data_IF_096138436267
#
_entry.id   IF_096138436267
#
_cell.length_a   1.000
_cell.length_b   1.000
_cell.length_c   1.000
_cell.angle_alpha   90.00
_cell.angle_beta   90.00
_cell.angle_gamma   90.00
#
_symmetry.space_group_name_H-M   'P 1'
#
loop_
_entity.id
_entity.type
_entity.pdbx_description
1 polymer ?
#
# COMPACT_ATOMS: atom_id res chain seq x y z
N UNK A 1 8.31 15.00 10.80
CA UNK A 1 7.38 15.43 11.51
C UNK A 1 6.27 15.70 10.68
N UNK A 2 6.17 16.68 9.47
CA UNK A 2 4.84 17.20 8.83
C UNK A 2 4.48 16.14 8.00
N UNK A 3 5.12 15.12 7.51
CA UNK A 3 4.64 14.04 6.90
C UNK A 3 4.08 12.74 7.20
N UNK A 4 4.29 12.59 8.61
CA UNK A 4 4.11 11.66 9.46
C UNK A 4 2.45 12.07 10.49
N UNK A 5 2.46 13.83 10.32
CA UNK A 5 0.90 14.29 10.73
C UNK A 5 -0.02 14.33 9.24
N UNK A 6 0.41 14.19 8.35
CA UNK A 6 0.22 14.47 7.37
C UNK A 6 -0.45 12.83 6.86
N UNK A 7 0.33 11.70 6.57
CA UNK A 7 0.00 10.66 6.46
C UNK A 7 -1.19 9.89 7.96
N UNK A 8 -0.94 10.22 9.01
CA UNK A 8 -1.88 9.90 10.05
C UNK A 8 -3.24 10.65 9.88
N UNK A 9 -3.10 11.81 9.57
CA UNK A 9 -4.75 11.96 8.95
C UNK A 9 -5.51 11.26 7.84
N UNK A 10 -4.46 11.04 6.59
CA UNK A 10 -4.97 10.80 5.70
C UNK A 10 -5.43 9.26 5.93
N UNK A 11 -4.56 8.46 6.71
CA UNK A 11 -5.09 6.94 7.36
C UNK A 11 -6.23 7.21 7.96
N UNK A 12 -6.84 8.66 9.17
CA UNK A 12 -7.10 8.33 9.94
C UNK A 12 -8.96 8.82 8.95
N UNK A 13 -8.82 9.54 7.89
CA UNK A 13 -9.45 9.87 7.00
C UNK A 13 -10.35 8.82 5.88
N UNK A 14 -8.86 7.62 5.38
CA UNK A 14 -9.47 6.41 4.40
C UNK A 14 -10.53 5.71 5.46
N UNK A 15 -9.69 5.36 6.90
CA UNK A 15 -10.60 4.68 7.65
C UNK A 15 -12.41 5.03 7.34
N UNK A 16 -12.11 6.59 8.09
CA UNK A 16 -13.97 7.23 7.97
C UNK A 16 -14.20 7.29 6.88
N UNK A 17 -13.60 7.24 6.16
CA UNK A 17 -14.34 6.63 4.88
C UNK A 17 -14.98 5.50 3.86
N UNK A 18 -14.12 4.69 4.49
CA UNK A 18 -14.41 3.08 3.88
C UNK A 18 -15.18 2.50 5.33
N UNK A 19 -15.53 3.20 6.02
CA UNK A 19 -16.44 2.58 7.57
C UNK A 19 -17.88 3.45 6.62
N UNK A 20 -17.85 4.34 6.64
CA UNK A 20 -19.45 5.05 5.62
C UNK A 20 -19.47 4.64 4.79
N UNK A 21 -18.94 3.74 3.82
CA UNK A 21 -19.53 3.08 2.49
C UNK A 21 -19.73 1.97 2.70
N UNK A 22 -19.03 1.08 3.75
CA UNK A 22 -18.89 -0.21 3.81
C UNK A 22 -20.36 -0.58 4.72
N UNK A 23 -20.39 0.02 5.62
CA UNK A 23 -21.20 0.16 6.93
C UNK A 23 -22.75 -0.51 6.89
N UNK A 24 -23.38 -0.19 5.35
CA UNK A 24 -24.58 -0.19 5.00
C UNK A 24 -24.99 -0.85 3.88
N UNK A 25 -23.73 -1.79 3.33
CA UNK A 25 -23.63 -3.07 2.27
C UNK A 25 -23.43 -4.17 2.73
N UNK A 26 -22.94 -4.39 3.81
CA UNK A 26 -22.38 -5.75 3.82
C UNK A 26 -22.64 -6.07 5.59
N UNK A 27 -22.96 -7.21 5.86
CA UNK A 27 -23.30 -7.41 7.41
C UNK A 27 -22.74 -9.34 7.05
N UNK A 28 -22.21 -9.54 8.53
CA UNK A 28 -21.57 -10.71 8.67
C UNK A 28 -19.86 -10.94 8.70
N UNK A 29 -19.45 -11.83 7.96
CA UNK A 29 -17.91 -11.76 8.09
C UNK A 29 -17.45 -11.62 7.10
N UNK A 30 -18.15 -11.25 5.69
CA UNK A 30 -17.10 -10.12 4.63
C UNK A 30 -17.00 -9.01 5.12
N UNK A 31 -18.22 -8.52 5.98
CA UNK A 31 -17.43 -7.12 6.71
C UNK A 31 -16.06 -7.00 7.37
N UNK A 32 -16.10 -7.73 8.50
CA UNK A 32 -14.94 -8.16 8.93
C UNK A 32 -13.76 -8.04 8.16
N UNK A 33 -13.52 -9.19 7.22
CA UNK A 33 -12.20 -9.47 6.47
C UNK A 33 -12.04 -8.10 5.46
N UNK A 34 -12.92 -7.91 4.79
CA UNK A 34 -12.23 -6.49 4.67
C UNK A 34 -12.14 -5.51 4.79
N UNK A 35 -12.51 -5.27 5.96
CA UNK A 35 -12.22 -4.04 7.29
C UNK A 35 -10.78 -4.78 7.84
N UNK A 36 -10.86 -5.77 7.96
CA UNK A 36 -9.35 -5.81 8.74
C UNK A 36 -8.03 -6.17 7.69
N UNK A 37 -8.57 -6.49 6.03
CA UNK A 37 -7.40 -6.09 5.45
C UNK A 37 -6.83 -4.83 4.99
N UNK A 38 -8.13 -3.93 5.00
CA UNK A 38 -8.01 -2.22 4.38
C UNK A 38 -6.93 -1.86 6.24
N UNK A 39 -7.14 -2.50 7.05
CA UNK A 39 -6.25 -2.01 8.49
C UNK A 39 -5.09 -2.51 8.21
N UNK A 40 -4.80 -3.61 7.88
CA UNK A 40 -3.83 -4.03 7.07
C UNK A 40 -2.75 -3.09 6.68
N UNK A 41 -3.41 -3.19 5.13
CA UNK A 41 -3.08 -2.20 4.49
C UNK A 41 -2.38 -0.58 4.68
N UNK A 42 -3.56 0.13 5.79
CA UNK A 42 -2.96 1.09 6.35
C UNK A 42 -1.78 1.08 7.32
N UNK A 43 -2.29 0.30 7.87
CA UNK A 43 -0.45 -0.44 9.00
C UNK A 43 0.68 -0.62 8.44
N UNK A 44 0.36 -1.06 7.37
CA UNK A 44 1.68 -1.73 6.17
C UNK A 44 2.33 -0.22 5.25
N UNK A 45 1.71 1.03 5.05
CA UNK A 45 1.61 2.20 4.46
C UNK A 45 2.44 3.08 5.52
N UNK A 46 1.97 3.23 7.12
CA UNK A 46 2.94 3.68 8.03
C UNK A 46 4.07 3.43 8.39
N UNK A 47 4.17 1.44 8.87
CA UNK A 47 5.38 0.92 9.16
C UNK A 47 6.06 1.36 7.66
N UNK A 48 5.76 0.93 6.83
CA UNK A 48 6.36 1.57 5.43
C UNK A 48 7.19 3.15 5.41
N UNK A 49 6.34 3.86 5.80
CA UNK A 49 6.89 5.21 5.79
C UNK A 49 8.10 5.72 7.45
N UNK A 50 7.46 4.97 8.15
CA UNK A 50 8.26 5.24 9.28
C UNK A 50 9.80 4.42 8.91
N UNK A 51 10.01 3.46 8.43
CA UNK A 51 11.11 2.91 8.03
C UNK A 51 11.97 3.83 6.63
N UNK A 52 11.00 4.30 5.65
CA UNK A 52 11.57 5.28 4.96
C UNK A 52 12.21 6.40 5.56
N UNK A 53 11.63 7.25 7.08
CA UNK A 53 12.05 8.05 7.70
C UNK A 53 12.98 8.04 8.03
N UNK A 54 13.44 6.50 8.64
CA UNK A 54 14.45 6.29 9.98
C UNK A 54 15.70 6.02 9.20
N UNK A 55 15.46 5.08 7.90
CA UNK A 55 16.52 4.94 7.34
C UNK A 55 17.25 5.25 5.46
N UNK A 56 16.54 6.31 5.17
CA UNK A 56 16.68 7.18 4.60
C UNK A 56 17.46 6.84 2.85
N UNK A 57 16.99 5.37 2.85
CA UNK A 57 17.39 4.68 1.60
C UNK A 57 16.79 4.18 0.64
N UNK A 58 17.43 4.14 -0.89
CA UNK A 58 16.28 3.93 -1.90
C UNK A 58 15.83 2.81 -1.36
N UNK A 59 16.25 1.70 -1.03
CA UNK A 59 15.68 0.81 -0.77
C UNK A 59 13.91 0.75 -0.02
N UNK A 60 14.04 1.32 0.79
CA UNK A 60 12.82 1.76 2.12
C UNK A 60 12.05 3.17 1.27
N UNK A 61 12.41 3.83 0.08
CA UNK A 61 11.70 4.35 -0.25
C UNK A 61 10.73 4.01 -1.38
N UNK A 62 11.06 2.51 -2.09
CA UNK A 62 10.58 1.80 -2.93
C UNK A 62 9.74 0.96 -2.25
N UNK A 63 10.02 0.20 -0.71
CA UNK A 63 9.01 -0.09 0.35
C UNK A 63 8.08 0.54 0.84
N UNK A 64 8.30 2.42 0.68
CA UNK A 64 6.70 2.83 0.88
C UNK A 64 6.21 3.25 -0.44
N UNK A 65 6.37 3.42 -1.85
CA UNK A 65 5.91 3.38 -2.84
C UNK A 65 5.28 2.05 -3.22
N UNK A 66 5.38 1.09 -2.67
CA UNK A 66 4.98 0.12 -3.00
C UNK A 66 3.41 -0.17 -1.71
N UNK A 67 3.67 0.25 -0.95
CA UNK A 67 2.61 0.04 0.42
C UNK A 67 1.53 1.21 -0.48
N UNK A 68 2.11 2.47 -0.10
CA UNK A 68 0.93 3.44 -1.22
C UNK A 68 0.41 2.78 -2.08
N UNK A 69 1.18 2.29 -3.21
CA UNK A 69 0.53 1.63 -4.67
C UNK A 69 -0.67 0.58 -3.82
N UNK A 70 -0.50 -0.29 -2.91
CA UNK A 70 -1.71 -1.48 -2.08
C UNK A 70 -2.64 -0.35 -2.01
N UNK A 71 -2.36 0.26 -0.47
CA UNK A 71 -3.29 1.21 -0.07
C UNK A 71 -4.23 2.19 -1.00
N UNK A 72 -3.89 2.55 -1.94
CA UNK A 72 -4.64 3.37 -2.89
C UNK A 72 -5.34 1.88 -3.64
N UNK A 73 -4.89 0.97 -4.47
CA UNK A 73 -5.35 0.16 -4.95
C UNK A 73 -6.46 -0.12 -4.15
N UNK A 74 -6.89 -0.51 -2.49
CA UNK A 74 -7.75 -1.20 -1.85
C UNK A 74 -8.64 0.32 -2.03
N UNK A 75 -8.97 1.35 -1.75
CA UNK A 75 -9.67 2.51 -1.84
C UNK A 75 -9.86 2.31 -3.27
N UNK A 76 -10.04 2.47 -4.02
CA UNK A 76 -10.28 2.38 -5.45
C UNK A 76 -10.78 1.29 -6.24
N UNK A 77 -10.92 -0.03 -5.28
CA UNK A 77 -11.65 -1.03 -5.24
C UNK A 77 -12.42 -0.50 -4.38
N UNK A 78 -12.92 -0.78 -3.46
CA UNK A 78 -13.80 -0.42 -2.49
C UNK A 78 -15.10 0.85 -3.18
N UNK A 79 -13.98 1.70 -3.94
CA UNK A 79 -14.91 2.62 -4.74
C UNK A 79 -15.82 2.36 -5.74
N UNK A 80 -15.32 1.55 -6.64
CA UNK A 80 -15.50 0.41 -7.63
C UNK A 80 -16.40 -0.46 -7.38
N UNK A 81 -16.64 -1.37 -6.27
CA UNK A 81 -17.76 -2.26 -5.70
C UNK A 81 -18.79 -1.52 -5.16
N UNK A 82 -18.69 -0.83 -4.06
CA UNK A 82 -19.84 0.21 -3.75
C UNK A 82 -20.19 1.62 -4.44
N UNK A 83 -19.89 2.24 -4.76
CA UNK A 83 -20.12 3.92 -5.62
C UNK A 83 -20.39 4.10 -6.83
N UNK A 84 -19.55 2.93 -7.63
CA UNK A 84 -19.41 2.94 -8.97
C UNK A 84 -20.84 3.01 -9.85
N UNK A 85 -21.59 3.95 -10.10
CA UNK A 85 -23.26 3.29 -10.78
C UNK A 85 -22.80 3.81 -12.58
N UNK A 86 -21.99 4.12 -12.84
CA UNK A 86 -21.40 4.21 -14.39
C UNK A 86 -20.63 3.26 -14.51
N UNK A 87 -20.92 3.54 -16.39
CA UNK A 87 -20.07 1.88 -16.84
C UNK A 87 -18.86 2.42 -16.97
N UNK A 88 -19.02 4.02 -17.47
CA UNK A 88 -17.45 4.21 -17.65
C UNK A 88 -16.38 4.56 -16.90
N UNK A 89 -17.05 5.10 -15.34
CA UNK A 89 -16.24 4.80 -14.18
C UNK A 89 -15.76 3.45 -13.75
N UNK A 90 -16.69 2.66 -13.88
CA UNK A 90 -16.12 1.33 -13.73
C UNK A 90 -14.74 0.49 -14.44
N UNK A 91 -14.87 0.86 -15.80
CA UNK A 91 -14.01 0.71 -16.29
C UNK A 91 -12.49 1.29 -16.15
N UNK A 92 -12.45 2.24 -15.78
CA UNK A 92 -11.13 3.87 -15.53
C UNK A 92 -10.95 2.81 -14.34
N UNK A 93 -11.85 2.95 -12.86
CA UNK A 93 -11.24 2.15 -11.85
C UNK A 93 -10.83 1.07 -11.70
N UNK A 94 -11.58 -0.04 -12.59
CA UNK A 94 -11.28 -1.28 -12.28
C UNK A 94 -9.61 -1.46 -12.88
N UNK A 95 -9.30 -0.62 -14.08
CA UNK A 95 -7.81 -0.82 -14.70
C UNK A 95 -6.58 0.24 -14.01
N UNK A 96 -7.33 1.23 -13.13
CA UNK A 96 -6.39 1.65 -11.98
C UNK A 96 -6.36 1.10 -10.75
N UNK A 97 -6.88 -0.06 -10.40
CA UNK A 97 -6.96 -0.51 -9.17
C UNK A 97 -6.00 -2.17 -9.42
N UNK A 98 -6.03 -2.65 -10.77
CA UNK A 98 -5.35 -3.77 -10.90
C UNK A 98 -3.96 -3.29 -11.56
N UNK A 99 -3.85 -2.12 -11.69
CA UNK A 99 -2.36 -1.26 -12.55
C UNK A 99 -1.55 -0.51 -11.10
N UNK A 100 -2.11 -0.06 -10.03
CA UNK A 100 -1.63 0.03 -8.90
C UNK A 100 -1.66 -1.34 -7.99
N UNK A 101 -1.69 -1.88 -8.42
CA UNK A 101 -2.18 -3.67 -7.65
C UNK A 101 -0.60 -4.23 -8.11
N UNK A 102 -0.86 -3.75 -9.40
CA UNK A 102 0.83 -4.78 -10.47
C UNK A 102 1.95 -3.96 -10.35
N UNK A 103 1.36 -2.39 -10.02
CA UNK A 103 2.75 -1.82 -9.73
C UNK A 103 3.37 -2.23 -8.15
N UNK A 104 2.25 -1.89 -7.52
CA UNK A 104 2.77 -2.36 -6.02
C UNK A 104 3.88 -3.50 -6.07
N UNK A 105 3.61 -4.41 -6.53
CA UNK A 105 4.39 -6.01 -6.67
C UNK A 105 5.14 -5.43 -7.40
N UNK A 106 6.03 -4.78 -8.53
CA UNK A 106 6.51 -4.50 -8.99
C UNK A 106 8.00 -3.84 -8.24
N UNK A 107 7.29 -2.99 -7.32
CA UNK A 107 8.17 -2.27 -6.46
C UNK A 107 8.92 -2.84 -5.26
N UNK A 108 8.06 -4.17 -4.70
CA UNK A 108 8.20 -5.15 -3.73
C UNK A 108 9.23 -5.89 -4.78
N UNK A 109 9.04 -6.06 -5.88
CA UNK A 109 10.17 -6.83 -6.66
C UNK A 109 11.62 -6.31 -6.90
N UNK A 110 11.92 -4.96 -6.69
CA UNK A 110 12.60 -4.21 -7.11
C UNK A 110 13.33 -3.94 -6.00
N UNK A 111 12.65 -3.67 -4.37
CA UNK A 111 13.33 -3.66 -3.21
C UNK A 111 13.99 -4.58 -2.73
N UNK A 112 13.61 -6.54 -3.04
CA UNK A 112 14.18 -7.13 -2.59
C UNK A 112 15.11 -7.48 -3.35
N UNK A 113 15.27 -7.48 -4.86
CA UNK A 113 16.90 -7.19 -5.60
C UNK A 113 17.53 -6.33 -5.25
N UNK A 114 17.56 -5.32 -4.84
CA UNK A 114 18.07 -4.21 -3.70
C UNK A 114 18.77 -4.78 -2.62
N UNK A 115 17.65 -5.95 -1.56
CA UNK A 115 18.05 -6.46 -0.75
C UNK A 115 19.44 -7.41 -0.90
N UNK A 116 19.37 -8.27 -2.10
CA UNK A 116 20.20 -9.20 -2.27
C UNK A 116 21.71 -8.57 -2.87
N UNK A 117 21.44 -7.38 -3.86
CA UNK A 117 22.75 -6.81 -4.11
C UNK A 117 23.52 -6.45 -2.77
N UNK A 118 22.82 -5.80 -1.71
CA UNK A 118 23.71 -5.65 -0.47
C UNK A 118 24.21 -6.65 0.44
N UNK A 119 23.63 -7.67 0.36
CA UNK A 119 24.35 -9.28 0.92
C UNK A 119 25.20 -9.65 0.12
N UNK A 120 25.53 -9.35 -1.34
CA UNK A 120 26.46 -9.57 -2.23
C UNK A 120 27.60 -9.15 -2.73
N UNK A 121 27.61 -7.93 -2.32
CA UNK A 121 28.58 -7.07 -1.80
C UNK A 121 29.67 -7.44 -0.98
N UNK A 122 28.81 -7.57 0.09
CA UNK A 122 29.76 -7.96 1.69
C UNK A 122 30.21 -9.37 2.11
N UNK A 123 30.34 -10.18 0.61
CA UNK A 123 31.12 -11.21 0.32
C UNK A 123 32.26 -11.40 -0.33
N UNK A 124 32.49 -10.19 -1.27
CA UNK A 124 33.58 -9.76 -2.07
C UNK A 124 34.89 -9.31 -1.73
N UNK A 125 34.07 -8.83 -0.42
CA UNK A 125 35.62 -8.23 0.33
C UNK A 125 36.45 -9.11 1.28
N UNK A 126 35.57 -10.35 1.99
CA UNK A 126 36.03 -11.31 2.88
C UNK A 126 36.52 -12.59 2.24
N UNK A 127 36.89 -12.67 0.71
CA UNK A 127 37.56 -13.59 0.35
C UNK A 127 39.10 -13.16 -0.45
N UNK A 128 39.21 -11.87 -0.46
CA UNK A 128 40.14 -11.50 -0.92
C UNK A 128 41.01 -10.47 0.50
N UNK A 129 42.12 -11.07 1.79
CA UNK A 129 42.53 -10.81 2.66
C UNK A 129 43.33 -11.81 3.41
#
# INVERSE_FOLDING_TARGET
>A
AIHLVILTALSVYIVSVLLKIVSPHVVGFQFIVEFVYNLITLILLSVALINFLYRDTRKSLLMFFGALCIAFSEIIQIAYFYISTNIVLEEVLNMSYTALLLGSFCFFYFQSKLKLKEKGNGKSVLVNS
#
